data_IF_472655444950
#
_entry.id   IF_472655444950
#
_cell.length_a   1.000
_cell.length_b   1.000
_cell.length_c   1.000
_cell.angle_alpha   90.00
_cell.angle_beta   90.00
_cell.angle_gamma   90.00
#
_symmetry.space_group_name_H-M   'P 1'
#
loop_
_entity.id
_entity.type
_entity.pdbx_description
1 polymer ?
#
# COMPACT_ATOMS: atom_id res chain seq x y z
N UNK A 1 7.41 14.18 -8.98
CA UNK A 1 7.17 12.80 -8.30
C UNK A 1 7.40 12.43 -7.04
N UNK A 2 6.27 12.28 -6.02
CA UNK A 2 6.82 11.50 -4.98
C UNK A 2 6.25 10.39 -4.91
N UNK A 3 7.12 9.76 -4.14
CA UNK A 3 7.14 8.47 -3.60
C UNK A 3 6.90 7.57 -2.01
N UNK A 4 5.59 7.28 -2.07
CA UNK A 4 5.19 6.71 -0.61
C UNK A 4 5.62 5.15 -0.37
N UNK A 5 6.59 5.08 0.13
CA UNK A 5 6.79 3.74 0.57
C UNK A 5 6.73 3.08 1.92
N UNK A 6 6.25 1.74 1.65
CA UNK A 6 5.70 0.82 2.85
C UNK A 6 6.71 -0.16 3.34
N UNK A 7 7.35 -0.64 4.40
CA UNK A 7 8.00 -1.52 4.94
C UNK A 7 7.12 -2.39 6.07
N UNK A 8 6.73 -3.35 5.42
CA UNK A 8 6.01 -4.29 6.52
C UNK A 8 6.61 -5.81 6.34
N UNK A 9 5.58 -6.37 7.14
CA UNK A 9 6.15 -8.32 7.04
C UNK A 9 4.53 -8.34 7.52
N UNK A 10 4.17 -9.85 6.99
CA UNK A 10 2.73 -10.06 6.94
C UNK A 10 2.50 -11.51 8.12
N UNK A 11 1.55 -11.23 8.56
CA UNK A 11 0.91 -12.19 9.89
C UNK A 11 -0.09 -13.09 9.57
N UNK A 12 -0.53 -14.16 10.45
CA UNK A 12 -1.21 -14.81 10.53
C UNK A 12 -1.57 -15.46 9.29
N UNK A 13 -2.64 -16.33 8.96
CA UNK A 13 -2.82 -17.62 8.26
C UNK A 13 -2.92 -17.33 6.96
N UNK A 14 -1.89 -17.18 6.30
CA UNK A 14 -2.13 -16.36 4.62
C UNK A 14 -0.93 -17.03 4.10
N UNK A 15 -0.32 -16.82 2.76
CA UNK A 15 0.62 -17.34 1.99
C UNK A 15 1.26 -15.76 1.59
N UNK A 16 2.37 -15.76 1.27
CA UNK A 16 3.13 -14.55 0.34
C UNK A 16 1.94 -14.80 -0.68
N UNK A 17 2.24 -15.57 -1.69
CA UNK A 17 1.15 -15.19 -2.75
C UNK A 17 -0.44 -14.55 -2.91
N UNK A 18 -1.20 -15.11 -2.28
CA UNK A 18 -2.23 -14.61 -1.46
C UNK A 18 -2.74 -13.05 -1.25
N UNK A 19 -1.51 -13.08 -0.14
CA UNK A 19 -1.26 -11.48 0.20
C UNK A 19 -0.54 -10.38 -0.41
N UNK A 20 0.25 -10.84 -1.04
CA UNK A 20 0.62 -9.98 -2.50
C UNK A 20 -0.82 -9.29 -3.74
N UNK A 21 -1.22 -10.78 -3.59
CA UNK A 21 -2.44 -10.36 -4.71
C UNK A 21 -3.81 -9.55 -4.02
N UNK A 22 -3.91 -9.69 -2.87
CA UNK A 22 -4.47 -9.40 -2.08
C UNK A 22 -4.20 -7.48 -2.07
N UNK A 23 -3.23 -7.14 -2.02
CA UNK A 23 -2.48 -5.86 -1.81
C UNK A 23 -2.96 -5.29 -2.98
N UNK A 24 -2.23 -5.84 -4.22
CA UNK A 24 -1.99 -5.69 -5.53
C UNK A 24 -3.45 -5.29 -5.93
N UNK A 25 -4.82 -6.25 -6.54
CA UNK A 25 -5.78 -5.53 -5.84
C UNK A 25 -6.57 -4.37 -5.81
N UNK A 26 -5.88 -4.10 -4.36
CA UNK A 26 -6.37 -2.64 -3.61
C UNK A 26 -5.84 -1.87 -4.02
N UNK A 27 -4.66 -1.67 -4.81
CA UNK A 27 -3.87 -0.70 -4.96
C UNK A 27 -4.63 -0.53 -6.31
N UNK A 28 -4.64 -1.75 -7.26
CA UNK A 28 -5.25 -1.22 -8.50
C UNK A 28 -6.79 -0.71 -8.95
N UNK A 29 -7.23 -0.85 -7.64
CA UNK A 29 -8.57 0.14 -7.53
C UNK A 29 -8.31 1.55 -7.39
N UNK A 30 -7.49 1.67 -6.37
CA UNK A 30 -7.12 3.19 -5.97
C UNK A 30 -6.37 3.99 -7.37
N UNK A 31 -5.91 3.32 -8.15
CA UNK A 31 -5.30 3.46 -9.42
C UNK A 31 -6.25 3.99 -10.45
N UNK A 32 -7.03 2.96 -10.40
CA UNK A 32 -8.83 3.28 -11.48
C UNK A 32 -9.15 4.51 -10.89
N UNK A 33 -9.23 4.59 -9.99
CA UNK A 33 -9.52 5.88 -9.54
C UNK A 33 -9.11 7.25 -9.72
N UNK A 34 -7.49 7.31 -10.33
CA UNK A 34 -6.50 8.25 -9.97
C UNK A 34 -6.81 8.70 -8.68
N UNK A 35 -6.67 7.61 -7.89
CA UNK A 35 -6.14 8.48 -6.74
C UNK A 35 -4.39 7.86 -6.38
N UNK A 36 -3.63 7.36 -7.18
CA UNK A 36 -2.52 7.23 -7.76
C UNK A 36 -1.95 6.81 -8.46
N UNK A 37 -0.84 7.41 -8.87
CA UNK A 37 -0.24 7.47 -10.22
C UNK A 37 -0.13 5.89 -10.53
N UNK A 38 1.04 4.91 -10.05
CA UNK A 38 1.19 3.86 -9.78
C UNK A 38 2.36 3.06 -8.66
N UNK A 39 2.10 1.72 -8.66
CA UNK A 39 2.48 0.81 -7.98
C UNK A 39 3.34 -0.01 -7.29
N UNK A 40 4.75 -0.02 -6.77
CA UNK A 40 5.20 -1.66 -6.77
C UNK A 40 5.00 -2.48 -5.47
N UNK A 41 5.10 -3.42 -5.86
CA UNK A 41 4.89 -4.52 -4.68
C UNK A 41 6.37 -5.55 -4.84
N UNK A 42 7.20 -5.19 -3.46
CA UNK A 42 8.46 -6.18 -3.78
C UNK A 42 9.04 -6.39 -2.56
N UNK A 43 9.80 -7.53 -2.44
CA UNK A 43 10.12 -8.39 -1.66
C UNK A 43 11.57 -8.77 -1.79
N UNK A 44 12.02 -8.86 0.13
CA UNK A 44 13.85 -8.48 0.10
C UNK A 44 13.92 -10.46 -0.87
N UNK A 45 15.00 -10.30 -1.66
CA UNK A 45 15.15 -11.41 -2.03
C UNK A 45 16.59 -12.64 -1.42
N UNK A 46 15.63 -13.66 -1.07
CA UNK A 46 16.54 -14.29 -0.04
C UNK A 46 17.15 -13.68 1.36
N UNK A 47 16.51 -13.08 1.96
CA UNK A 47 17.01 -12.27 2.81
C UNK A 47 18.05 -11.17 2.60
N UNK A 48 18.66 -10.74 1.18
CA UNK A 48 19.58 -9.83 0.82
C UNK A 48 19.75 -8.57 1.63
N UNK A 49 20.10 -8.33 2.65
CA UNK A 49 19.81 -7.01 3.38
C UNK A 49 20.78 -7.19 4.66
N UNK A 50 21.09 -6.01 4.99
CA UNK A 50 22.05 -5.53 5.50
C UNK A 50 21.44 -4.34 6.88
N UNK A 51 20.50 -4.32 6.53
CA UNK A 51 19.65 -2.99 7.97
C UNK A 51 19.00 -4.23 8.40
N UNK A 52 19.47 -3.76 9.77
CA UNK A 52 19.00 -4.88 11.17
C UNK A 52 17.46 -4.50 10.64
N UNK A 53 16.64 -5.29 11.28
CA UNK A 53 15.27 -5.30 11.65
C UNK A 53 14.51 -4.53 10.18
N UNK A 54 14.64 -4.40 9.11
CA UNK A 54 13.94 -4.18 8.18
C UNK A 54 13.01 -5.02 7.30
N UNK A 55 11.54 -4.53 7.53
CA UNK A 55 10.57 -5.92 7.30
C UNK A 55 11.32 -6.34 5.65
N UNK A 56 10.54 -7.65 5.30
CA UNK A 56 10.60 -7.96 4.35
C UNK A 56 9.90 -7.78 3.09
N UNK A 57 8.78 -7.01 3.18
CA UNK A 57 7.99 -6.73 2.29
C UNK A 57 8.28 -5.33 1.21
N UNK A 58 8.79 -4.52 0.70
CA UNK A 58 8.80 -3.01 0.43
C UNK A 58 7.65 -2.42 -0.68
N UNK A 59 6.51 -1.46 -0.60
CA UNK A 59 5.94 -1.64 -1.29
C UNK A 59 5.89 0.28 -1.83
N UNK A 60 6.00 0.28 -2.72
CA UNK A 60 6.01 2.06 -3.12
C UNK A 60 4.81 2.07 -4.51
N UNK A 61 4.45 3.27 -3.79
CA UNK A 61 3.20 4.11 -4.23
C UNK A 61 3.57 5.25 -4.66
N UNK A 62 3.33 5.42 -6.27
CA UNK A 62 4.04 6.90 -6.70
C UNK A 62 2.84 7.75 -6.69
N UNK A 63 2.53 8.90 -6.62
CA UNK A 63 1.97 9.98 -6.96
C UNK A 63 2.23 11.47 -7.75
N UNK A 64 1.50 11.80 -7.77
CA UNK A 64 1.88 13.32 -8.72
C UNK A 64 2.19 14.21 -7.02
N UNK A 65 1.65 14.45 -6.73
CA UNK A 65 1.82 15.34 -5.44
C UNK A 65 1.81 14.97 -4.40
N UNK A 66 1.77 15.67 -2.83
CA UNK A 66 1.09 14.98 -1.62
C UNK A 66 -0.46 15.75 -1.74
N UNK A 67 -1.16 16.25 -2.84
CA UNK A 67 -2.23 16.58 -2.95
C UNK A 67 -3.51 15.06 -2.73
N UNK A 68 -2.64 14.26 -3.96
CA UNK A 68 -3.06 13.38 -4.08
C UNK A 68 -2.66 12.15 -3.32
N UNK A 69 -1.82 12.15 -2.51
CA UNK A 69 -1.57 11.03 -1.69
C UNK A 69 -2.83 11.62 -0.63
N UNK A 70 -2.99 12.66 0.14
CA UNK A 70 -4.03 12.81 0.72
C UNK A 70 -5.12 12.60 0.55
N UNK A 71 -6.00 12.60 -0.87
CA UNK A 71 -6.78 12.47 -1.17
C UNK A 71 -7.28 10.69 -1.27
N UNK A 72 -6.08 10.00 -1.87
CA UNK A 72 -5.81 8.55 -1.51
C UNK A 72 -5.84 8.22 -0.01
N UNK A 73 -5.25 9.00 1.19
CA UNK A 73 -5.99 8.48 2.15
C UNK A 73 -6.95 8.42 2.82
N UNK A 74 -7.64 10.08 2.51
CA UNK A 74 -8.83 10.29 2.23
C UNK A 74 -10.01 9.43 2.04
N UNK A 75 -9.50 8.74 1.23
CA UNK A 75 -10.38 7.78 0.14
C UNK A 75 -10.78 6.14 1.50
N UNK A 76 -9.23 5.64 1.85
CA UNK A 76 -9.37 4.99 2.41
C UNK A 76 -10.10 5.04 3.82
N UNK A 77 -9.83 6.45 4.18
CA UNK A 77 -10.76 6.54 5.67
C UNK A 77 -12.22 6.69 5.43
N UNK A 78 -12.60 7.21 4.48
CA UNK A 78 -14.09 6.97 4.05
C UNK A 78 -14.69 5.48 4.01
N UNK A 79 -14.31 4.95 3.05
CA UNK A 79 -14.88 3.64 2.86
C UNK A 79 -14.71 2.80 4.46
N UNK A 80 -13.95 3.08 5.47
CA UNK A 80 -13.54 2.63 6.81
C UNK A 80 -14.70 3.34 7.63
N UNK A 81 -15.52 4.46 7.07
CA UNK A 81 -16.34 4.89 8.38
C UNK A 81 -17.82 5.20 8.14
N UNK A 82 -18.12 4.84 6.57
CA UNK A 82 -19.65 4.97 6.28
C UNK A 82 -20.52 3.73 5.93
N UNK A 83 -22.04 4.08 5.63
CA UNK A 83 -22.58 3.38 4.55
C UNK A 83 -22.53 3.21 3.12
N UNK A 84 -21.60 2.34 2.70
CA UNK A 84 -20.86 2.35 1.51
C UNK A 84 -22.08 2.07 0.57
N UNK A 85 -21.63 2.32 -0.83
CA UNK A 85 -22.23 1.97 -2.16
C UNK A 85 -21.71 0.56 -2.78
N UNK A 86 -21.74 0.62 -3.68
CA UNK A 86 -21.42 -1.23 -4.07
C UNK A 86 -19.55 -0.93 -4.08
N UNK A 87 -19.10 0.02 -4.88
CA UNK A 87 -18.09 0.55 -5.28
C UNK A 87 -17.36 0.40 -4.17
N UNK A 88 -17.84 1.26 -2.92
CA UNK A 88 -16.87 1.94 -1.66
C UNK A 88 -16.99 0.41 -0.80
N UNK A 89 -17.78 -0.37 -0.99
CA UNK A 89 -18.24 -1.53 -0.37
C UNK A 89 -16.77 -2.51 -0.67
N UNK A 90 -16.37 -2.68 -2.40
CA UNK A 90 -15.62 -3.78 -2.96
C UNK A 90 -14.44 -3.14 -2.51
N UNK A 91 -14.33 -1.78 -2.76
CA UNK A 91 -12.41 -1.39 -1.67
C UNK A 91 -12.30 -1.79 -0.34
N UNK A 92 -12.90 -1.55 0.43
CA UNK A 92 -13.58 -1.85 1.93
C UNK A 92 -12.81 -3.31 1.97
N UNK A 93 -13.58 -4.15 1.42
CA UNK A 93 -13.08 -5.75 1.05
C UNK A 93 -11.52 -6.23 0.79
N UNK A 94 -11.32 -5.13 0.29
CA UNK A 94 -10.23 -5.39 -0.94
C UNK A 94 -9.01 -4.83 0.21
N UNK A 95 -9.05 -3.64 1.02
CA UNK A 95 -8.45 -2.95 1.92
C UNK A 95 -8.34 -3.78 3.12
N UNK A 96 -9.24 -4.72 3.99
CA UNK A 96 -8.96 -5.09 4.87
C UNK A 96 -8.35 -6.90 4.14
N UNK A 97 -8.50 -7.12 3.45
CA UNK A 97 -8.06 -8.99 3.53
C UNK A 97 -6.97 -9.09 3.03
N UNK A 98 -6.01 -7.35 2.39
CA UNK A 98 -4.78 -7.27 3.00
C UNK A 98 -4.07 -6.97 4.59
N UNK A 99 -4.73 -5.93 4.65
CA UNK A 99 -4.08 -5.15 5.94
C UNK A 99 -4.53 -5.70 7.42
N UNK A 100 -5.70 -6.78 7.25
CA UNK A 100 -5.70 -7.40 8.29
C UNK A 100 -4.36 -8.54 8.92
N UNK A 101 -3.63 -8.72 7.80
CA UNK A 101 -2.27 -9.75 7.60
C UNK A 101 -1.10 -8.52 8.00
N UNK A 102 -1.21 -7.47 7.98
CA UNK A 102 0.02 -6.80 8.21
C UNK A 102 0.58 -6.51 9.67
N UNK A 103 1.99 -6.81 9.69
CA UNK A 103 2.42 -7.26 11.50
C UNK A 103 2.60 -5.33 11.67
N UNK A 104 2.85 -5.48 13.20
CA UNK A 104 2.97 -4.43 13.92
C UNK A 104 3.99 -3.59 13.41
N UNK A 105 5.40 -4.09 13.03
CA UNK A 105 6.65 -3.58 12.77
C UNK A 105 6.29 -2.60 11.39
N UNK A 106 4.88 -2.15 11.01
CA UNK A 106 4.99 -1.41 9.55
C UNK A 106 5.91 -0.51 9.82
N UNK A 107 5.97 0.23 8.74
CA UNK A 107 7.13 1.46 8.43
C UNK A 107 6.89 2.25 7.57
N UNK A 108 6.48 3.15 7.56
CA UNK A 108 6.69 4.10 6.16
C UNK A 108 7.45 5.42 5.90
N UNK A 109 7.33 5.88 4.38
CA UNK A 109 8.29 7.27 4.65
C UNK A 109 7.89 8.00 3.16
N UNK A 110 7.72 9.03 3.02
CA UNK A 110 7.41 10.05 1.69
C UNK A 110 9.02 10.29 0.82
N UNK A 111 9.36 9.96 -0.38
CA UNK A 111 10.20 10.57 -0.47
C UNK A 111 10.12 11.06 -2.05
N UNK A 112 10.59 12.38 -2.32
CA UNK A 112 10.53 12.87 -3.87
C UNK A 112 11.52 12.62 -4.65
N UNK A 113 11.63 12.40 -5.89
CA UNK A 113 12.65 12.36 -7.00
C UNK A 113 13.42 13.00 -6.96
N UNK A 114 14.99 13.34 -7.08
CA UNK A 114 15.48 14.34 -7.20
C UNK A 114 16.34 13.63 -7.84
N UNK A 115 16.73 15.06 -9.01
CA UNK A 115 16.40 16.13 -8.91
C UNK A 115 15.12 16.61 -9.10
N UNK A 116 14.55 17.36 -8.03
CA UNK A 116 13.16 17.72 -8.38
C UNK A 116 12.78 18.47 -9.38
N UNK A 117 11.92 17.94 -10.32
CA UNK A 117 11.17 18.57 -11.66
C UNK A 117 10.05 19.63 -11.40
#
# INVERSE_FOLDING_TARGET
MDIYHVWCDIEGDITDKEWAHNLREFLKSLKEENKIESYRITRCKLGFRSIQDLPEWHIMVETKDMSQLETAFQRVAKVEQHTLDEIESQIKIKHHAFNQHVADNIQHALFRDWPDE
#
